data_IF_010320009906
#
_entry.id   IF_010320009906
#
_cell.length_a   1.000
_cell.length_b   1.000
_cell.length_c   1.000
_cell.angle_alpha   90.00
_cell.angle_beta   90.00
_cell.angle_gamma   90.00
#
_symmetry.space_group_name_H-M   'P 1'
#
loop_
_entity.id
_entity.type
_entity.pdbx_description
1 polymer ?
#
# COMPACT_ATOMS: atom_id res chain seq x y z
N UNK A 1 -15.61 -11.94 -9.19
CA UNK A 1 -15.35 -10.41 -8.57
C UNK A 1 -14.63 -10.25 -8.02
N UNK A 2 -13.17 -10.99 -7.20
CA UNK A 2 -12.10 -10.56 -6.26
C UNK A 2 -11.14 -9.94 -7.41
N UNK A 3 -11.10 -10.04 -8.74
CA UNK A 3 -9.98 -9.26 -9.13
C UNK A 3 -10.58 -7.98 -9.49
N UNK A 4 -11.65 -7.70 -9.59
CA UNK A 4 -12.12 -6.18 -9.71
C UNK A 4 -11.87 -5.28 -8.35
N UNK A 5 -12.17 -5.64 -6.97
CA UNK A 5 -12.50 -5.52 -5.64
C UNK A 5 -11.06 -5.37 -5.51
N UNK A 6 -10.12 -6.80 -5.36
CA UNK A 6 -8.58 -6.47 -5.35
C UNK A 6 -7.77 -5.24 -6.43
N UNK A 7 -8.23 -5.01 -7.59
CA UNK A 7 -7.50 -3.91 -8.28
C UNK A 7 -7.62 -2.37 -7.85
N UNK A 8 -9.04 -2.20 -7.39
CA UNK A 8 -9.73 -0.77 -7.10
C UNK A 8 -9.16 -0.37 -5.39
N UNK A 9 -9.00 -1.45 -4.62
CA UNK A 9 -8.27 -1.51 -3.40
C UNK A 9 -6.47 -0.97 -3.35
N UNK A 10 -6.09 -1.70 -4.48
CA UNK A 10 -4.16 -1.56 -4.74
C UNK A 10 -4.81 -0.34 -5.44
N UNK A 11 -5.33 0.63 -6.18
CA UNK A 11 -5.38 1.68 -6.38
C UNK A 11 -5.69 2.64 -5.89
N UNK A 12 -6.64 2.15 -4.30
CA UNK A 12 -6.93 3.35 -3.30
C UNK A 12 -5.52 3.34 -2.28
N UNK A 13 -5.12 2.30 -2.17
CA UNK A 13 -3.87 2.14 -1.07
C UNK A 13 -2.21 3.12 -2.13
N UNK A 14 -2.43 2.86 -3.04
CA UNK A 14 -1.54 3.98 -3.90
C UNK A 14 -1.39 5.25 -3.68
N UNK A 15 -2.97 5.94 -3.96
CA UNK A 15 -3.82 7.12 -3.58
C UNK A 15 -3.17 7.67 -2.54
N UNK A 16 -3.45 6.74 -1.34
CA UNK A 16 -3.12 7.09 -0.33
C UNK A 16 -1.39 7.52 0.31
N UNK A 17 -0.72 6.16 -0.42
CA UNK A 17 0.62 6.54 -0.14
C UNK A 17 1.17 7.84 -1.43
N UNK A 18 1.00 8.10 -2.54
CA UNK A 18 1.14 9.45 -2.96
C UNK A 18 0.85 10.49 -2.03
N UNK A 19 -0.37 10.39 -1.71
CA UNK A 19 -0.86 11.65 -0.94
C UNK A 19 0.30 11.80 0.72
N UNK A 20 0.62 10.86 1.18
CA UNK A 20 1.51 10.23 2.36
C UNK A 20 2.90 10.75 2.32
N UNK A 21 3.25 10.49 1.55
CA UNK A 21 5.31 10.45 1.08
C UNK A 21 5.05 11.87 0.02
N UNK A 22 4.02 12.18 -0.27
CA UNK A 22 4.68 13.31 -1.41
C UNK A 22 5.32 13.32 -2.81
N UNK A 23 6.27 13.78 -2.23
CA UNK A 23 7.28 13.88 -3.29
C UNK A 23 8.52 12.91 -3.19
N UNK A 24 8.60 12.71 -1.56
CA UNK A 24 9.24 10.92 -1.57
C UNK A 24 8.83 9.37 -2.09
N UNK A 25 7.11 9.62 -2.63
CA UNK A 25 7.26 8.70 -3.28
C UNK A 25 7.51 8.67 -3.98
N UNK A 26 7.76 6.80 -3.84
CA UNK A 26 8.40 5.94 -5.10
C UNK A 26 7.37 4.98 -5.55
N UNK A 27 7.28 4.66 -6.74
CA UNK A 27 6.41 3.70 -6.95
C UNK A 27 6.92 2.19 -6.87
N UNK A 28 8.17 2.14 -7.54
CA UNK A 28 9.54 1.23 -7.13
C UNK A 28 9.21 0.45 -5.41
N UNK A 29 9.22 1.00 -4.93
CA UNK A 29 8.89 0.69 -3.26
C UNK A 29 8.05 1.06 -2.42
N UNK A 30 7.01 1.23 -3.19
CA UNK A 30 5.39 0.68 -2.76
C UNK A 30 5.66 -0.79 -3.57
N UNK A 31 5.44 -1.06 -4.52
CA UNK A 31 5.73 -2.40 -4.86
C UNK A 31 6.57 -3.40 -4.75
N UNK A 32 7.65 -2.98 -4.49
CA UNK A 32 8.45 -4.03 -3.82
C UNK A 32 8.09 -4.40 -2.06
N UNK A 33 7.35 -3.87 -1.88
CA UNK A 33 6.80 -3.81 -0.27
C UNK A 33 5.11 -4.31 -0.29
N UNK A 34 4.55 -4.45 -1.52
CA UNK A 34 3.92 -5.31 -1.94
C UNK A 34 4.05 -6.93 -2.28
N UNK A 35 5.18 -7.33 -3.17
CA UNK A 35 5.94 -8.20 -3.56
C UNK A 35 6.53 -8.41 -2.32
N UNK A 36 6.98 -7.86 -1.26
CA UNK A 36 7.48 -8.79 0.09
C UNK A 36 5.90 -8.92 0.86
N UNK A 37 5.37 -8.40 0.86
CA UNK A 37 3.78 -9.14 1.73
C UNK A 37 3.59 -10.66 1.21
N UNK A 38 3.83 -11.50 2.03
CA UNK A 38 3.79 -12.96 1.50
C UNK A 38 2.10 -13.34 1.65
N UNK A 39 0.99 -12.89 1.54
CA UNK A 39 -0.12 -13.22 1.91
C UNK A 39 -0.91 -12.57 0.40
N UNK A 40 -1.73 -13.22 0.41
CA UNK A 40 -2.75 -13.84 -0.82
C UNK A 40 -4.03 -13.04 -0.67
N UNK A 41 -3.93 -12.52 0.38
CA UNK A 41 -5.57 -12.27 1.15
C UNK A 41 -5.33 -10.82 1.11
N UNK A 42 -6.53 -9.66 0.48
CA UNK A 42 -6.45 -8.86 0.43
C UNK A 42 -6.60 -7.77 1.69
N UNK A 43 -7.54 -8.74 2.51
CA UNK A 43 -7.38 -7.46 3.81
C UNK A 43 -5.69 -7.40 4.83
N UNK A 44 -5.36 -8.61 4.72
CA UNK A 44 -3.64 -8.67 5.10
C UNK A 44 -2.99 -7.90 4.76
N UNK A 45 -2.95 -7.84 2.60
CA UNK A 45 -2.11 -7.05 2.16
C UNK A 45 -2.97 -5.25 2.92
N UNK A 46 -3.59 -5.19 2.64
CA UNK A 46 -3.83 -4.03 2.87
C UNK A 46 -3.98 -3.30 3.97
N UNK A 47 -4.05 -4.15 5.13
CA UNK A 47 -3.45 -3.78 6.54
C UNK A 47 -1.85 -3.77 6.71
N UNK A 48 -0.53 -4.50 5.95
CA UNK A 48 0.47 -3.83 6.23
C UNK A 48 0.88 -2.71 5.37
N UNK A 49 0.02 -2.55 4.22
CA UNK A 49 0.50 -1.64 3.28
C UNK A 49 0.04 -0.10 3.75
N UNK A 50 -1.14 -0.23 4.30
CA UNK A 50 -1.64 0.94 5.66
C UNK A 50 -0.79 1.07 6.50
N UNK A 51 -0.40 0.30 7.74
CA UNK A 51 0.74 0.49 8.63
C UNK A 51 1.91 1.47 7.90
N UNK A 52 2.70 0.74 6.88
CA UNK A 52 3.69 1.21 5.92
C UNK A 52 3.63 2.80 5.63
N UNK A 53 1.93 3.07 4.91
CA UNK A 53 1.40 4.70 4.62
C UNK A 53 1.64 5.52 6.09
N UNK A 54 0.70 4.66 7.37
CA UNK A 54 0.54 6.01 8.56
C UNK A 54 1.89 5.81 8.94
N UNK A 55 2.97 4.69 8.99
CA UNK A 55 4.45 4.81 9.87
C UNK A 55 5.43 6.00 8.82
N UNK A 56 5.07 6.13 7.86
CA UNK A 56 6.51 7.31 7.23
C UNK A 56 5.25 8.54 7.67
N UNK A 57 4.26 8.67 8.17
CA UNK A 57 3.89 9.81 8.44
C UNK A 57 3.94 10.06 10.05
N UNK A 58 4.13 8.96 10.71
CA UNK A 58 4.42 8.99 12.06
C UNK A 58 5.90 8.48 12.51
N UNK A 59 7.18 8.87 12.63
CA UNK A 59 8.19 8.56 13.11
C UNK A 59 7.44 8.50 14.77
N UNK A 60 7.55 7.61 15.59
CA UNK A 60 7.84 7.64 16.86
C UNK A 60 9.42 7.14 17.19
#
# INVERSE_FOLDING_TARGET
LGYKIGMLKLQQLRRDAEAAFGDKFNIREFHDRLLRIQSSALPVIEQEMRGWIDGAGGKR
#
